data_IF_811765615995
#
_entry.id   IF_811765615995
#
_cell.length_a   1.000
_cell.length_b   1.000
_cell.length_c   1.000
_cell.angle_alpha   90.00
_cell.angle_beta   90.00
_cell.angle_gamma   90.00
#
_symmetry.space_group_name_H-M   'P 1'
#
loop_
_entity.id
_entity.type
_entity.pdbx_description
1 polymer ?
#
# COMPACT_ATOMS: atom_id res chain seq x y z
N UNK A 1 8.46 28.73 -7.24
CA UNK A 1 8.04 28.24 -8.45
C UNK A 1 8.65 26.98 -9.28
N UNK A 2 9.82 26.90 -8.98
CA UNK A 2 10.83 25.80 -9.57
C UNK A 2 10.96 24.56 -8.75
N UNK A 3 10.71 24.84 -7.63
CA UNK A 3 10.87 23.82 -6.49
C UNK A 3 9.09 22.97 -6.14
N UNK A 4 8.06 23.87 -6.82
CA UNK A 4 6.89 23.11 -6.64
C UNK A 4 6.58 22.19 -7.29
N UNK A 5 6.98 22.92 -8.93
CA UNK A 5 6.72 21.97 -10.37
C UNK A 5 7.90 20.59 -9.94
N UNK A 6 8.91 20.74 -9.37
CA UNK A 6 9.97 19.65 -9.55
C UNK A 6 9.12 18.45 -7.86
N UNK A 7 8.37 18.75 -7.04
CA UNK A 7 7.80 18.56 -6.17
C UNK A 7 6.14 17.45 -6.86
N UNK A 8 5.56 18.05 -7.53
CA UNK A 8 4.86 17.83 -8.39
C UNK A 8 5.34 16.81 -8.97
N UNK A 9 6.12 16.48 -10.11
CA UNK A 9 6.88 15.84 -10.78
C UNK A 9 6.74 14.85 -10.12
N UNK A 10 7.76 14.79 -8.94
CA UNK A 10 8.24 13.49 -8.10
C UNK A 10 6.95 12.89 -7.74
N UNK A 11 6.46 13.78 -6.99
CA UNK A 11 4.88 13.18 -6.56
C UNK A 11 3.93 11.85 -8.04
N UNK A 12 4.20 12.72 -8.86
CA UNK A 12 3.39 12.09 -10.24
C UNK A 12 3.81 10.86 -10.38
N UNK A 13 5.31 10.94 -10.04
CA UNK A 13 6.04 9.85 -10.67
C UNK A 13 6.30 8.35 -9.76
N UNK A 14 5.86 9.04 -8.64
CA UNK A 14 5.69 7.49 -7.34
C UNK A 14 4.30 7.38 -7.36
N UNK A 15 2.96 8.07 -7.52
CA UNK A 15 2.06 7.90 -8.07
C UNK A 15 2.07 6.85 -9.38
N UNK A 16 2.79 7.00 -10.67
CA UNK A 16 2.57 6.45 -11.63
C UNK A 16 3.34 4.89 -11.58
N UNK A 17 4.43 4.81 -11.12
CA UNK A 17 4.71 3.65 -10.56
C UNK A 17 3.75 2.70 -9.45
N UNK A 18 3.10 3.37 -8.77
CA UNK A 18 1.63 2.17 -7.84
C UNK A 18 0.66 2.21 -9.35
N UNK A 19 0.38 2.95 -9.85
CA UNK A 19 -0.33 3.13 -10.85
C UNK A 19 -0.12 1.71 -12.22
N UNK A 20 0.91 2.17 -12.24
CA UNK A 20 1.56 0.57 -13.05
C UNK A 20 1.30 -0.42 -12.76
N UNK A 21 2.17 -0.34 -11.91
CA UNK A 21 1.47 -1.77 -10.83
C UNK A 21 0.03 -2.27 -10.69
N UNK A 22 -0.69 -1.78 -10.19
CA UNK A 22 -2.06 -1.82 -9.52
C UNK A 22 -2.91 -2.05 -10.82
N UNK A 23 -2.20 -1.14 -12.15
CA UNK A 23 -3.02 -1.47 -13.07
C UNK A 23 -2.80 -2.56 -13.91
N UNK A 24 -1.79 -3.50 -13.69
CA UNK A 24 -1.59 -4.84 -14.27
C UNK A 24 -2.09 -5.83 -13.49
N UNK A 25 -2.32 -5.72 -12.52
CA UNK A 25 -2.98 -6.39 -11.49
C UNK A 25 -4.67 -6.57 -11.59
N UNK A 26 -4.96 -5.28 -11.70
CA UNK A 26 -6.39 -4.99 -12.22
C UNK A 26 -6.60 -5.46 -14.03
N UNK A 27 -6.03 -5.21 -14.71
CA UNK A 27 -6.00 -5.39 -15.84
C UNK A 27 -6.24 -7.52 -15.47
N UNK A 28 -5.08 -7.91 -15.11
CA UNK A 28 -5.72 -9.56 -15.22
C UNK A 28 -6.84 -9.62 -14.39
N UNK A 29 -7.63 -9.31 -13.33
CA UNK A 29 -8.48 -9.89 -12.38
C UNK A 29 -9.59 -8.90 -13.62
N UNK A 30 -9.54 -8.22 -14.39
CA UNK A 30 -10.70 -7.51 -15.43
C UNK A 30 -11.08 -8.58 -16.31
N UNK A 31 -9.30 -9.87 -17.02
CA UNK A 31 -9.57 -10.26 -17.76
C UNK A 31 -10.32 -11.78 -17.78
N UNK A 32 -9.75 -11.94 -16.00
CA UNK A 32 -10.28 -13.30 -15.55
C UNK A 32 -11.86 -12.96 -15.87
N UNK A 33 -12.60 -11.63 -14.91
CA UNK A 33 -13.87 -11.62 -14.65
C UNK A 33 -14.61 -11.79 -15.73
N UNK A 34 -13.89 -11.06 -17.07
CA UNK A 34 -14.57 -11.72 -18.45
C UNK A 34 -14.86 -12.29 -19.16
N UNK A 35 -13.66 -13.46 -18.94
CA UNK A 35 -13.61 -14.91 -19.06
C UNK A 35 -14.83 -15.95 -18.45
N UNK A 36 -14.63 -15.45 -17.37
CA UNK A 36 -16.01 -15.87 -16.49
C UNK A 36 -17.25 -15.88 -16.45
N UNK A 37 -17.37 -14.27 -16.99
CA UNK A 37 -18.44 -14.14 -17.42
C UNK A 37 -19.55 -14.24 -18.49
N UNK A 38 -18.15 -14.64 -19.90
CA UNK A 38 -18.56 -15.23 -21.10
C UNK A 38 -19.18 -16.87 -20.90
N UNK A 39 -18.33 -17.80 -20.42
CA UNK A 39 -18.47 -18.96 -19.80
C UNK A 39 -20.02 -18.67 -19.26
N UNK A 40 -20.39 -17.86 -18.04
CA UNK A 40 -21.55 -18.01 -17.28
C UNK A 40 -22.68 -17.98 -18.48
N UNK A 41 -22.43 -16.48 -19.40
CA UNK A 41 -23.47 -16.10 -20.18
C UNK A 41 -23.44 -17.48 -21.52
N UNK A 42 -22.74 -17.87 -21.67
CA UNK A 42 -22.95 -18.97 -22.71
C UNK A 42 -23.53 -20.31 -22.20
N UNK A 43 -23.62 -20.76 -20.89
CA UNK A 43 -24.24 -21.49 -20.34
C UNK A 43 -25.91 -20.96 -20.18
N UNK A 44 -25.70 -20.44 -19.56
CA UNK A 44 -27.01 -19.93 -19.22
C UNK A 44 -27.99 -18.96 -20.19
N UNK A 45 -27.00 -18.58 -21.54
CA UNK A 45 -27.97 -17.90 -22.31
C UNK A 45 -28.34 -15.81 -22.20
N UNK A 46 -28.29 -16.33 -20.88
CA UNK A 46 -28.24 -15.01 -20.18
C UNK A 46 -27.33 -13.55 -20.13
N UNK A 47 -27.13 -12.75 -21.24
CA UNK A 47 -26.38 -12.02 -21.87
C UNK A 47 -26.79 -10.02 -20.73
N UNK A 48 -27.86 -10.10 -20.48
CA UNK A 48 -28.41 -9.21 -19.49
C UNK A 48 -26.95 -9.01 -18.11
N UNK A 49 -26.88 -10.16 -17.86
CA UNK A 49 -25.53 -10.87 -16.49
C UNK A 49 -24.43 -10.39 -16.92
N UNK A 50 -23.81 -10.80 -17.80
CA UNK A 50 -22.90 -10.00 -18.48
C UNK A 50 -22.28 -8.66 -18.74
N UNK A 51 -23.32 -8.07 -19.23
CA UNK A 51 -23.50 -6.77 -19.17
C UNK A 51 -23.00 -5.89 -18.06
N UNK A 52 -23.50 -6.77 -16.76
CA UNK A 52 -23.58 -5.91 -15.44
C UNK A 52 -22.74 -6.20 -14.68
N UNK A 53 -22.12 -7.57 -15.11
CA UNK A 53 -20.84 -7.78 -14.13
C UNK A 53 -19.59 -7.15 -14.85
N UNK A 54 -19.21 -6.77 -16.10
CA UNK A 54 -19.12 -5.50 -16.59
C UNK A 54 -18.77 -4.37 -16.17
N UNK A 55 -20.16 -3.92 -15.93
CA UNK A 55 -20.14 -2.35 -15.27
C UNK A 55 -19.79 -2.50 -13.83
N UNK A 56 -20.12 -3.26 -13.11
CA UNK A 56 -19.34 -3.30 -11.99
C UNK A 56 -18.37 -3.42 -11.56
N UNK A 57 -17.32 -4.29 -12.43
CA UNK A 57 -15.93 -4.71 -12.55
C UNK A 57 -15.37 -2.89 -13.06
N UNK A 58 -15.86 -2.36 -13.66
CA UNK A 58 -15.45 -1.02 -14.00
C UNK A 58 -15.48 -0.08 -13.02
N UNK A 59 -16.61 -0.15 -12.45
CA UNK A 59 -16.59 0.71 -11.09
C UNK A 59 -15.98 0.43 -10.02
N UNK A 60 -15.58 -1.22 -10.07
CA UNK A 60 -14.93 -1.18 -8.68
C UNK A 60 -13.66 -0.95 -9.22
N UNK A 61 -12.82 -0.73 -10.34
CA UNK A 61 -11.63 -0.82 -10.82
C UNK A 61 -11.70 1.26 -10.54
N UNK A 62 -12.40 1.88 -11.27
CA UNK A 62 -12.45 3.31 -10.71
C UNK A 62 -12.32 3.58 -9.37
N UNK A 63 -12.94 3.20 -8.67
CA UNK A 63 -13.11 3.40 -6.89
C UNK A 63 -11.92 2.81 -5.94
N UNK A 64 -11.01 1.57 -6.85
CA UNK A 64 -9.43 0.95 -6.07
C UNK A 64 -8.23 2.08 -6.81
N UNK A 65 -8.69 2.62 -7.57
CA UNK A 65 -7.63 3.78 -8.52
C UNK A 65 -8.14 4.82 -7.49
N UNK A 66 -9.05 5.81 -7.45
CA UNK A 66 -9.13 6.65 -7.37
C UNK A 66 -8.81 6.75 -5.38
N UNK A 67 -9.75 6.12 -4.53
CA UNK A 67 -9.32 5.95 -2.94
C UNK A 67 -7.74 5.49 -3.09
N UNK A 68 -7.27 4.22 -3.30
CA UNK A 68 -5.82 3.73 -3.27
C UNK A 68 -5.03 4.43 -3.04
N UNK A 69 -4.97 5.68 -3.42
CA UNK A 69 -4.00 7.05 -3.93
C UNK A 69 -4.07 7.28 -2.49
N UNK A 70 -5.15 8.17 -2.13
CA UNK A 70 -5.97 9.25 -1.79
C UNK A 70 -5.64 9.50 0.06
N UNK A 71 -4.78 8.43 1.00
CA UNK A 71 -4.47 8.77 1.99
C UNK A 71 -2.99 9.12 1.94
N UNK A 72 -1.98 8.30 0.49
CA UNK A 72 -0.60 9.40 0.23
C UNK A 72 -1.20 10.84 -0.48
N UNK A 73 -1.68 10.65 -0.92
CA UNK A 73 -1.42 12.31 -1.39
C UNK A 73 -2.21 13.36 -0.38
N UNK A 74 -2.65 12.88 0.73
CA UNK A 74 -3.25 13.46 1.75
C UNK A 74 -2.65 14.05 2.73
N UNK A 75 -1.44 13.03 3.07
CA UNK A 75 -0.62 12.55 3.74
C UNK A 75 1.21 13.82 3.22
N UNK A 76 0.60 13.42 2.09
CA UNK A 76 2.12 14.20 1.26
C UNK A 76 1.71 15.81 1.17
N UNK A 77 0.51 15.86 0.70
CA UNK A 77 0.26 17.31 0.85
C UNK A 77 0.35 18.14 1.82
N UNK A 78 0.13 17.42 3.45
CA UNK A 78 0.53 17.37 4.82
C UNK A 78 1.74 18.10 4.92
N UNK A 79 2.60 17.79 4.01
CA UNK A 79 4.09 18.25 4.82
C UNK A 79 4.32 19.83 3.98
N UNK A 80 5.68 20.10 4.64
CA UNK A 80 6.25 21.26 4.49
C UNK A 80 6.81 20.70 3.06
N UNK A 81 7.30 21.93 2.16
CA UNK A 81 8.08 21.71 0.66
C UNK A 81 9.36 20.74 0.72
N UNK A 82 10.37 21.54 1.82
CA UNK A 82 11.59 21.02 2.21
C UNK A 82 11.52 19.31 2.55
N UNK A 83 10.43 19.07 2.90
CA UNK A 83 10.16 17.49 3.37
C UNK A 83 9.45 16.44 2.49
N UNK A 84 9.09 16.97 1.59
CA UNK A 84 8.52 16.73 0.33
C UNK A 84 9.59 16.38 -0.63
N UNK A 85 10.34 17.70 -1.15
CA UNK A 85 11.60 17.24 -1.50
C UNK A 85 12.33 16.25 -0.86
N UNK A 86 12.92 15.89 0.07
CA UNK A 86 13.53 15.20 0.59
C UNK A 86 12.86 13.52 0.33
N UNK A 87 11.83 12.62 0.73
CA UNK A 87 11.08 11.99 0.64
C UNK A 87 11.14 11.63 -1.14
N UNK A 88 10.91 12.77 -1.78
CA UNK A 88 10.94 12.23 -3.22
C UNK A 88 12.12 11.91 -3.58
N UNK A 89 13.30 12.46 -3.01
CA UNK A 89 14.95 12.38 -3.64
C UNK A 89 15.62 11.25 -2.72
N UNK A 90 15.23 10.84 -1.68
CA UNK A 90 15.33 9.13 -1.07
C UNK A 90 14.58 8.26 -1.76
N UNK A 91 13.37 8.74 -2.46
CA UNK A 91 12.70 7.79 -3.41
C UNK A 91 13.24 7.28 -4.85
N UNK A 92 14.14 7.76 -5.28
CA UNK A 92 14.59 8.28 -6.62
C UNK A 92 16.28 7.95 -5.99
N UNK A 93 16.95 7.59 -4.78
CA UNK A 93 17.96 6.91 -4.06
C UNK A 93 17.80 5.29 -4.04
N UNK A 94 18.83 4.92 -4.53
CA UNK A 94 18.59 3.29 -3.94
C UNK A 94 18.31 3.57 -2.06
N UNK A 95 17.56 2.83 -1.92
CA UNK A 95 16.74 2.44 -0.57
C UNK A 95 16.24 1.26 -0.87
N UNK A 96 16.04 0.56 0.68
CA UNK A 96 15.54 -0.63 0.77
C UNK A 96 14.09 -1.55 0.40
N UNK A 97 13.66 -1.89 -0.09
CA UNK A 97 12.56 -2.57 -0.72
C UNK A 97 12.08 -3.93 0.37
N UNK A 98 11.14 -3.99 0.74
CA UNK A 98 10.58 -5.22 1.47
C UNK A 98 9.48 -5.77 0.82
N UNK A 99 9.10 -6.73 0.35
CA UNK A 99 7.79 -7.57 -0.39
C UNK A 99 6.98 -7.80 0.70
N UNK A 100 5.74 -7.56 0.48
CA UNK A 100 4.54 -7.95 1.20
C UNK A 100 3.98 -8.58 0.70
N UNK A 101 2.65 -9.53 1.54
CA UNK A 101 1.57 -10.12 0.90
C UNK A 101 0.54 -8.98 -0.18
N UNK A 102 1.32 -9.22 -1.63
CA UNK A 102 0.06 -7.78 -1.75
C UNK A 102 0.98 -6.77 -2.42
N UNK A 103 2.14 -6.53 -2.04
CA UNK A 103 2.37 -5.36 -1.86
C UNK A 103 3.91 -5.62 -1.74
N UNK A 104 4.47 -4.13 -1.34
CA UNK A 104 6.09 -3.87 -0.79
C UNK A 104 5.83 -2.49 0.28
N UNK A 105 7.20 -2.94 0.86
CA UNK A 105 7.56 -1.01 1.83
C UNK A 105 8.76 -0.93 1.29
N UNK A 106 8.94 0.41 1.10
CA UNK A 106 10.30 1.61 0.63
C UNK A 106 10.56 2.05 1.88
N UNK A 107 11.36 1.83 2.39
CA UNK A 107 12.38 2.07 3.54
C UNK A 107 12.76 3.43 2.86
N UNK A 108 12.90 4.54 3.55
CA UNK A 108 13.26 6.10 3.08
C UNK A 108 14.26 6.55 4.26
N UNK A 109 14.94 7.47 4.08
CA UNK A 109 15.81 8.06 5.36
C UNK A 109 14.72 8.00 6.42
N UNK A 110 13.93 9.02 6.31
CA UNK A 110 12.67 9.72 7.21
C UNK A 110 11.52 9.21 6.90
N UNK A 111 10.87 8.46 6.56
CA UNK A 111 9.48 8.12 5.78
C UNK A 111 9.59 6.32 5.65
N UNK A 112 8.22 6.08 5.64
CA UNK A 112 8.26 4.76 4.52
C UNK A 112 6.91 5.00 3.82
N UNK A 113 6.89 4.15 2.78
CA UNK A 113 6.41 4.74 1.48
C UNK A 113 5.76 3.29 1.27
N UNK A 114 4.47 2.97 1.74
CA UNK A 114 3.77 1.24 1.89
C UNK A 114 2.52 1.14 1.06
N UNK A 115 2.79 0.20 -0.18
CA UNK A 115 1.63 -0.63 -1.21
C UNK A 115 1.23 -1.48 -0.42
N UNK A 116 0.18 -1.88 0.08
CA UNK A 116 -0.79 -2.73 0.49
C UNK A 116 -1.92 -2.64 0.54
N UNK A 117 -2.23 -3.69 -0.50
CA UNK A 117 -3.04 -4.37 -1.87
C UNK A 117 -3.10 -3.11 -2.82
N UNK A 118 -4.34 -2.68 -2.78
CA UNK A 118 -4.91 -1.30 -3.30
C UNK A 118 -4.65 0.14 -2.90
N UNK A 119 -3.90 -0.35 -1.64
CA UNK A 119 -3.85 1.25 -1.20
C UNK A 119 -2.07 1.40 -1.33
N UNK A 120 -2.39 2.64 -1.07
CA UNK A 120 -0.66 3.36 -1.22
C UNK A 120 -0.63 4.31 -0.53
N UNK A 121 0.43 4.21 0.96
CA UNK A 121 0.28 4.87 2.48
C UNK A 121 2.00 5.53 2.34
N UNK A 122 1.70 6.88 3.15
CA UNK A 122 2.80 7.40 3.47
C UNK A 122 3.04 7.07 5.34
N UNK A 123 4.13 6.91 5.75
CA UNK A 123 4.09 6.39 7.20
C UNK A 123 5.25 7.41 7.48
N UNK A 124 5.20 8.11 8.94
CA UNK A 124 6.12 9.08 9.04
C UNK A 124 6.49 8.45 10.53
N UNK A 125 7.87 7.83 11.04
CA UNK A 125 7.73 7.55 12.10
C UNK A 125 7.37 8.41 13.67
N UNK A 126 7.79 9.72 13.07
CA UNK A 126 6.92 10.38 14.47
C UNK A 126 5.51 10.33 14.70
N UNK A 127 4.54 10.17 13.55
CA UNK A 127 3.22 9.53 13.76
C UNK A 127 2.72 8.26 14.26
N UNK A 128 3.80 7.36 14.17
CA UNK A 128 3.63 6.42 14.59
C UNK A 128 3.44 6.26 16.31
N UNK A 129 2.79 5.74 16.98
CA UNK A 129 2.59 5.89 18.17
C UNK A 129 2.73 4.24 18.83
N UNK A 130 1.89 3.06 18.54
CA UNK A 130 1.94 1.69 18.56
C UNK A 130 2.23 0.90 17.34
N UNK A 131 2.92 -0.42 17.37
CA UNK A 131 3.09 -1.48 16.43
C UNK A 131 3.04 -2.58 17.43
N UNK A 132 1.92 -3.05 16.57
CA UNK A 132 1.31 -4.45 17.01
C UNK A 132 1.60 -6.00 15.94
N UNK A 133 2.37 -6.98 16.64
CA UNK A 133 2.78 -8.00 15.22
C UNK A 133 1.71 -9.10 16.01
N UNK A 134 1.02 -9.21 15.06
CA UNK A 134 -0.19 -10.40 14.94
C UNK A 134 0.44 -11.80 13.53
N UNK A 135 -0.47 -12.71 14.97
CA UNK A 135 0.40 -14.45 14.31
C UNK A 135 -1.16 -14.40 13.63
N UNK A 136 -1.31 -15.13 12.90
CA UNK A 136 -2.75 -15.06 12.49
C UNK A 136 -3.01 -16.36 12.69
N UNK A 137 -4.22 -17.28 13.56
CA UNK A 137 -4.08 -18.74 13.76
C UNK A 137 -5.31 -18.84 12.81
N UNK A 138 -5.13 -20.02 12.12
CA UNK A 138 -6.24 -20.48 11.10
C UNK A 138 -5.33 -21.59 9.68
N UNK A 139 -6.34 -21.88 8.68
CA UNK A 139 -5.68 -22.61 7.68
C UNK A 139 -4.71 -21.70 6.65
N UNK A 140 -4.74 -20.44 7.23
CA UNK A 140 -3.73 -18.84 6.40
C UNK A 140 -2.58 -19.79 7.38
N UNK A 141 -2.13 -20.18 8.44
CA UNK A 141 -1.04 -19.84 9.17
C UNK A 141 0.11 -18.79 8.63
N UNK A 142 0.46 -19.03 7.57
CA UNK A 142 2.02 -18.57 6.65
C UNK A 142 1.81 -16.86 6.54
N UNK A 143 0.56 -16.21 7.16
CA UNK A 143 0.59 -15.02 6.89
C UNK A 143 0.75 -14.21 8.12
N UNK A 144 1.58 -13.22 8.63
CA UNK A 144 2.33 -12.52 9.69
C UNK A 144 1.99 -10.97 9.24
N UNK A 145 1.35 -10.01 9.84
CA UNK A 145 1.02 -8.91 9.70
C UNK A 145 1.44 -8.34 11.18
N UNK A 146 1.96 -6.91 10.44
CA UNK A 146 2.45 -6.19 11.36
C UNK A 146 0.96 -4.73 11.47
N UNK A 147 0.49 -4.29 12.35
CA UNK A 147 -0.60 -3.16 12.96
C UNK A 147 0.34 -1.92 13.15
N UNK A 148 0.28 -1.14 12.29
CA UNK A 148 0.80 0.42 12.98
C UNK A 148 -0.53 1.09 13.38
N UNK A 149 -0.33 1.76 14.54
CA UNK A 149 -1.25 2.75 15.06
C UNK A 149 -0.47 4.08 14.91
N UNK A 150 -0.77 5.09 14.21
CA UNK A 150 -0.57 6.02 14.62
C UNK A 150 -1.24 7.28 15.80
N UNK A 151 -0.84 8.29 16.36
CA UNK A 151 -1.34 9.00 17.46
C UNK A 151 -2.62 9.48 16.96
N UNK A 152 -3.08 9.87 16.06
CA UNK A 152 -4.68 10.02 15.01
C UNK A 152 -5.10 9.09 15.12
N UNK A 153 -4.64 8.09 15.63
CA UNK A 153 -5.91 6.76 15.89
C UNK A 153 -6.46 5.97 14.18
N UNK A 154 -5.11 6.60 13.32
CA UNK A 154 -5.24 5.60 12.17
C UNK A 154 -4.38 4.52 12.14
N UNK A 155 -4.80 3.36 12.04
CA UNK A 155 -4.62 1.67 11.68
C UNK A 155 -4.15 1.53 10.23
N UNK A 156 -2.59 1.06 10.13
CA UNK A 156 -2.51 0.47 8.31
C UNK A 156 -1.64 -0.95 8.96
N UNK A 157 -2.26 -2.27 8.26
CA UNK A 157 -2.05 -2.83 8.36
C UNK A 157 -1.02 -2.99 7.44
N UNK A 158 0.33 -3.96 7.75
CA UNK A 158 1.18 -4.95 6.85
C UNK A 158 1.14 -6.66 6.68
N UNK A 159 0.78 -6.78 5.52
CA UNK A 159 0.68 -8.34 5.69
C UNK A 159 2.03 -8.77 5.01
N UNK A 160 2.88 -10.11 5.96
CA UNK A 160 4.07 -10.44 5.46
C UNK A 160 3.86 -11.86 4.85
N UNK A 161 4.49 -12.46 3.94
CA UNK A 161 4.28 -13.92 3.68
C UNK A 161 5.15 -14.01 5.27
N UNK A 162 4.74 -15.84 5.25
CA UNK A 162 5.82 -16.59 6.07
C UNK A 162 7.48 -16.95 5.68
N UNK A 163 7.85 -16.90 6.84
CA UNK A 163 9.27 -16.36 6.27
C UNK A 163 10.10 -15.18 6.42
N UNK A 164 8.92 -14.27 6.59
CA UNK A 164 9.69 -12.54 6.21
C UNK A 164 9.94 -12.04 8.00
N UNK A 165 9.91 -12.73 8.54
CA UNK A 165 9.84 -11.86 10.09
C UNK A 165 11.09 -11.55 10.30
N UNK A 166 12.27 -11.94 9.67
CA UNK A 166 13.55 -11.01 9.71
C UNK A 166 13.54 -8.90 9.24
N UNK A 167 12.27 -9.18 8.27
CA UNK A 167 12.08 -7.94 7.96
C UNK A 167 10.98 -6.86 8.58
N UNK A 168 9.98 -7.88 8.83
CA UNK A 168 9.13 -7.27 10.78
C UNK A 168 9.77 -6.82 11.81
N UNK A 169 11.32 -7.53 11.79
CA UNK A 169 11.63 -7.30 13.19
C UNK A 169 12.75 -5.49 12.71
N UNK A 170 13.41 -5.66 11.27
CA UNK A 170 14.09 -4.64 10.78
C UNK A 170 13.15 -3.55 10.73
N UNK A 171 11.91 -3.35 9.75
CA UNK A 171 10.77 -2.06 10.06
C UNK A 171 10.74 -2.06 11.40
N UNK A 172 10.33 -2.87 12.09
CA UNK A 172 10.07 -2.30 13.70
C UNK A 172 11.66 -1.60 14.41
N UNK A 173 12.55 -2.35 14.08
CA UNK A 173 13.50 -1.54 14.66
C UNK A 173 14.18 -0.52 14.66
N UNK A 174 13.91 -0.41 12.95
CA UNK A 174 13.83 1.31 12.41
C UNK A 174 12.90 2.07 12.99
N UNK A 175 11.62 1.72 12.74
CA UNK A 175 10.87 2.71 13.44
C UNK A 175 11.21 3.28 14.77
N UNK A 176 11.84 2.32 15.89
CA UNK A 176 11.97 2.60 17.13
C UNK A 176 13.47 3.12 17.29
N UNK A 177 14.37 3.11 16.41
CA UNK A 177 15.48 4.07 15.75
C UNK A 177 15.28 5.71 15.87
N UNK A 178 14.38 5.66 14.94
CA UNK A 178 13.98 6.61 14.60
C UNK A 178 12.94 7.95 15.85
N UNK A 179 11.99 6.78 16.14
CA UNK A 179 10.87 7.03 17.67
C UNK A 179 11.23 6.24 18.68
N UNK A 180 12.35 6.45 19.88
CA UNK A 180 12.38 5.26 20.94
C UNK A 180 10.86 4.93 21.66
N UNK A 181 9.93 6.00 21.66
CA UNK A 181 9.25 5.89 22.36
C UNK A 181 7.98 5.04 21.91
N UNK A 182 8.17 4.72 20.71
CA UNK A 182 6.93 3.78 20.08
C UNK A 182 7.00 2.44 20.67
N UNK A 183 5.52 2.37 21.41
CA UNK A 183 5.43 0.78 21.86
C UNK A 183 5.69 -0.30 20.99
N UNK A 184 6.05 -1.21 21.53
CA UNK A 184 5.87 -2.71 20.86
C UNK A 184 5.14 -3.40 21.22
N UNK A 185 4.34 -4.07 20.86
CA UNK A 185 3.67 -5.00 21.41
C UNK A 185 3.65 -5.99 20.69
N UNK A 186 4.56 -7.24 21.13
CA UNK A 186 4.76 -8.93 20.56
C UNK A 186 3.84 -9.45 21.21
N UNK A 187 2.85 -9.99 20.26
CA UNK A 187 2.07 -10.94 20.27
C UNK A 187 2.91 -12.21 20.66
N UNK A 188 3.02 -13.39 21.32
CA UNK A 188 3.68 -14.38 21.69
C UNK A 188 2.79 -15.33 21.17
#
# INVERSE_FOLDING_TARGET
MRDEVWIEAGKRMILRQFYIRESMRIFLMFVMCIVVSILWAVSTGQMVVFLIAIGITVIVILRMVTIGSREFRNAFADLYPPRQEQIIMDYLQPHTIYRLFGGEVHMLSDAMICRSGAKLLLILPEEVDVIKTMKYSGESAFVRGVWITTDTMKKYRLEFMSGQQQNIKHIVMWLKHKKPEITWQRNS
#
